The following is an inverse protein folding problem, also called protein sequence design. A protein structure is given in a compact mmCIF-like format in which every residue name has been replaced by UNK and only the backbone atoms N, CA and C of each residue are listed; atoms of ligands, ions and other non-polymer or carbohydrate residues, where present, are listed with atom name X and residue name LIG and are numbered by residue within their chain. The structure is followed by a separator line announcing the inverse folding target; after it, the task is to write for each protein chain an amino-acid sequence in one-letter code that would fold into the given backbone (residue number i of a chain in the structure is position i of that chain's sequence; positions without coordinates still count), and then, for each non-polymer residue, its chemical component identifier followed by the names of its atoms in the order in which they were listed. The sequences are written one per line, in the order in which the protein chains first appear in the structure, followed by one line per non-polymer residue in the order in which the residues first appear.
data_IF_064159704926
#
_entry.id   IF_064159704926
#
_cell.length_a   1.000
_cell.length_b   1.000
_cell.length_c   1.000
_cell.angle_alpha   90.00
_cell.angle_beta   90.00
_cell.angle_gamma   90.00
#
_symmetry.space_group_name_H-M   'P 1'
#
loop_
_entity.id
_entity.type
_entity.pdbx_description
1 polymer ?
#
# COMPACT_ATOMS: atom_id res chain seq x y z
N UNK A 1 47.01 -8.80 9.05
CA UNK A 1 46.12 -9.55 8.39
C UNK A 1 44.74 -8.71 8.39
N UNK A 2 44.33 -7.94 7.98
CA UNK A 2 42.83 -7.68 8.34
C UNK A 2 41.76 -9.26 7.03
N UNK A 3 41.15 -8.89 8.32
CA UNK A 3 40.15 -10.06 7.60
C UNK A 3 39.26 -9.07 6.77
N UNK A 4 39.28 -8.90 5.42
CA UNK A 4 37.99 -8.48 4.54
C UNK A 4 36.65 -9.19 5.43
N UNK A 5 35.72 -8.40 5.61
CA UNK A 5 34.24 -8.42 5.84
C UNK A 5 34.09 -9.00 4.56
N UNK A 6 33.67 -9.70 4.11
CA UNK A 6 32.56 -10.65 2.87
C UNK A 6 31.08 -9.91 3.43
N UNK A 7 30.66 -8.83 2.77
CA UNK A 7 29.74 -8.44 3.10
C UNK A 7 28.72 -9.42 2.12
N UNK A 8 27.52 -10.17 2.80
CA UNK A 8 26.83 -11.60 1.96
C UNK A 8 25.95 -10.21 0.96
N UNK A 9 25.63 -10.47 -0.44
CA UNK A 9 25.43 -10.23 -1.31
C UNK A 9 23.80 -10.01 -0.64
N UNK A 10 23.67 -8.76 -0.40
CA UNK A 10 22.19 -7.84 -0.60
C UNK A 10 21.15 -8.85 -1.16
N UNK A 11 20.10 -9.75 -1.29
CA UNK A 11 19.43 -9.87 -1.74
C UNK A 11 18.56 -8.66 -2.82
N UNK A 12 18.87 -8.58 -3.74
CA UNK A 12 18.15 -7.22 -4.43
C UNK A 12 16.64 -7.30 -3.65
N UNK A 13 16.35 -6.47 -3.25
CA UNK A 13 15.03 -6.08 -2.78
C UNK A 13 13.94 -6.24 -3.82
N UNK A 14 13.13 -6.54 -3.68
CA UNK A 14 11.92 -6.79 -5.24
C UNK A 14 10.81 -6.16 -5.19
N UNK A 15 11.30 -5.34 -3.66
CA UNK A 15 10.22 -3.62 -3.83
C UNK A 15 10.55 -2.56 -4.98
N UNK A 16 9.90 -2.44 -6.37
CA UNK A 16 9.75 -1.16 -7.07
C UNK A 16 8.85 -0.55 -6.55
N UNK A 17 9.49 0.54 -6.62
CA UNK A 17 8.43 2.05 -5.98
C UNK A 17 8.55 3.51 -6.95
N UNK A 18 8.01 4.02 -6.89
CA UNK A 18 7.93 5.45 -7.45
C UNK A 18 7.90 6.56 -6.36
N UNK A 19 8.44 7.68 -6.62
CA UNK A 19 8.61 8.91 -5.50
C UNK A 19 6.79 9.95 -6.07
N UNK A 20 6.19 10.23 -4.91
CA UNK A 20 5.62 11.08 -5.51
C UNK A 20 5.92 13.10 -5.34
N UNK A 21 5.57 13.63 -5.95
CA UNK A 21 6.00 15.52 -6.21
C UNK A 21 4.88 15.73 -5.15
N UNK A 22 3.90 15.08 -4.76
CA UNK A 22 3.53 15.90 -4.22
C UNK A 22 2.41 14.72 -2.66
N UNK A 23 4.06 14.19 -2.02
CA UNK A 23 3.75 13.24 -0.63
C UNK A 23 2.97 13.74 0.63
N UNK A 24 3.05 15.05 0.68
CA UNK A 24 2.58 15.55 1.60
C UNK A 24 0.68 15.93 1.25
N UNK A 25 -0.01 15.52 0.35
CA UNK A 25 -1.36 15.29 -0.12
C UNK A 25 -1.60 14.10 0.32
N UNK A 26 -0.64 13.28 0.61
CA UNK A 26 -1.04 11.81 1.29
C UNK A 26 -1.41 11.86 2.42
N UNK A 27 -2.81 10.86 2.37
CA UNK A 27 -3.86 10.84 3.75
C UNK A 27 -3.97 9.62 4.49
N UNK A 28 -3.27 9.71 5.40
CA UNK A 28 -3.50 8.10 6.32
C UNK A 28 -4.01 8.17 7.47
N UNK A 29 -5.27 7.38 7.50
CA UNK A 29 -5.83 7.46 8.79
C UNK A 29 -5.57 6.13 9.67
N UNK A 30 -4.98 5.76 10.68
CA UNK A 30 -5.31 4.42 11.13
C UNK A 30 -6.48 4.51 12.28
N UNK A 31 -6.99 3.33 12.71
CA UNK A 31 -7.71 3.55 13.94
C UNK A 31 -7.71 2.20 14.49
N UNK A 32 -7.62 2.20 16.05
CA UNK A 32 -7.37 0.68 16.60
C UNK A 32 -8.70 0.51 16.77
N UNK A 33 -9.04 -1.21 16.84
CA UNK A 33 -10.31 -1.67 17.10
C UNK A 33 -10.31 -1.50 18.78
N UNK A 34 -11.24 -1.84 19.18
CA UNK A 34 -11.52 -2.44 20.92
C UNK A 34 -11.01 -3.58 20.90
N UNK A 35 -10.51 -3.56 21.87
CA UNK A 35 -10.12 -5.45 22.34
C UNK A 35 -11.11 -6.21 23.22
N UNK A 36 -11.81 -5.60 23.87
CA UNK A 36 -12.77 -6.30 24.51
C UNK A 36 -14.14 -5.19 24.77
N UNK A 37 -15.51 -5.87 25.11
CA UNK A 37 -15.83 -6.97 25.12
C UNK A 37 -17.32 -6.88 25.32
N UNK A 38 -17.93 -6.58 24.30
CA UNK A 38 -19.44 -6.80 24.61
C UNK A 38 -20.34 -7.32 25.15
N UNK A 39 -21.40 -7.56 26.21
CA UNK A 39 -22.03 -8.62 25.80
C UNK A 39 -23.41 -8.61 25.18
N UNK A 40 -23.00 -9.11 24.09
CA UNK A 40 -23.85 -9.38 22.62
C UNK A 40 -23.07 -10.63 22.05
N UNK A 41 -23.97 -10.72 21.21
CA UNK A 41 -23.53 -12.23 20.14
C UNK A 41 -21.59 -11.34 19.48
N UNK A 42 -20.72 -12.25 19.07
CA UNK A 42 -19.68 -11.87 19.08
C UNK A 42 -20.23 -11.49 17.30
N UNK A 43 -19.71 -10.13 17.22
CA UNK A 43 -19.71 -10.02 16.01
C UNK A 43 -18.53 -9.88 15.25
N UNK A 44 -18.02 -11.32 14.82
CA UNK A 44 -17.16 -11.45 13.48
C UNK A 44 -17.21 -11.06 12.83
N UNK A 45 -16.77 -9.72 12.68
CA UNK A 45 -16.29 -8.56 11.42
C UNK A 45 -15.08 -9.21 10.63
N UNK A 46 -15.53 -9.70 9.50
CA UNK A 46 -14.12 -10.21 8.14
C UNK A 46 -13.46 -9.16 8.07
N UNK A 47 -12.16 -10.02 7.62
CA UNK A 47 -11.06 -8.90 7.67
C UNK A 47 -11.50 -8.83 5.91
N UNK A 48 -11.16 -7.24 5.51
CA UNK A 48 -12.13 -6.89 4.11
C UNK A 48 -10.41 -6.05 3.69
N UNK A 49 -10.15 -6.05 2.45
CA UNK A 49 -9.37 -4.67 1.74
C UNK A 49 -9.99 -4.58 0.74
N UNK A 50 -9.94 -2.99 0.33
CA UNK A 50 -10.45 -2.30 -1.43
C UNK A 50 -9.19 -1.63 -1.83
N UNK A 51 -9.14 -1.13 -2.91
CA UNK A 51 -8.79 -0.09 -3.50
C UNK A 51 -9.82 0.07 -4.53
N UNK A 52 -9.89 1.23 -4.36
CA UNK A 52 -10.26 2.10 -5.26
C UNK A 52 -9.49 3.06 -5.99
N UNK A 53 -10.31 3.69 -7.05
CA UNK A 53 -9.65 4.60 -8.27
C UNK A 53 -10.71 5.38 -9.07
N UNK A 54 -10.13 6.70 -8.26
CA UNK A 54 -11.45 8.12 -9.36
C UNK A 54 -10.63 8.66 -10.11
N UNK A 55 -11.18 9.41 -10.95
CA UNK A 55 -10.51 10.74 -11.44
C UNK A 55 -10.75 12.07 -10.08
N UNK A 56 -9.53 12.40 -10.25
CA UNK A 56 -9.76 14.04 -9.30
C UNK A 56 -9.60 14.79 -9.69
N UNK A 57 -9.77 16.35 -9.13
CA UNK A 57 -9.44 17.86 -9.61
C UNK A 57 -8.11 17.76 -10.19
N UNK A 58 -8.08 18.76 -10.91
CA UNK A 58 -6.40 19.28 -11.64
C UNK A 58 -5.47 17.86 -12.40
N UNK A 59 -6.09 17.43 -13.00
CA UNK A 59 -5.98 16.22 -14.39
C UNK A 59 -5.84 15.43 -12.84
N UNK A 60 -5.87 14.96 -12.01
CA UNK A 60 -5.12 14.14 -10.52
C UNK A 60 -5.69 12.50 -11.17
N UNK A 61 -5.34 12.12 -10.44
CA UNK A 61 -5.97 10.37 -10.05
C UNK A 61 -6.11 10.17 -8.52
N UNK A 62 -7.29 9.86 -7.73
CA UNK A 62 -6.95 9.44 -6.39
C UNK A 62 -7.43 8.01 -6.79
N UNK A 63 -6.17 7.64 -5.59
CA UNK A 63 -6.66 5.86 -5.27
C UNK A 63 -6.45 5.65 -3.53
N UNK A 64 -7.35 5.23 -3.64
CA UNK A 64 -7.55 4.94 -2.02
C UNK A 64 -7.83 3.36 -2.00
N UNK A 65 -6.43 3.04 -0.85
CA UNK A 65 -6.68 2.26 0.16
C UNK A 65 -7.72 1.87 1.34
N UNK A 66 -8.66 1.04 1.29
CA UNK A 66 -8.92 0.53 2.71
C UNK A 66 -8.89 -1.25 3.28
N UNK A 67 -8.37 -1.19 4.70
CA UNK A 67 -8.22 -2.44 5.14
C UNK A 67 -8.86 -2.13 6.15
N UNK A 68 -9.38 -3.27 6.40
CA UNK A 68 -10.03 -3.65 7.75
C UNK A 68 -9.44 -5.01 8.45
N UNK A 69 -8.88 -5.31 9.90
CA UNK A 69 -8.87 -6.43 10.25
C UNK A 69 -9.40 -6.59 11.14
N UNK A 70 -11.02 -7.14 10.59
CA UNK A 70 -12.03 -7.30 11.91
C UNK A 70 -12.16 -6.29 12.69
N UNK A 71 -12.22 -7.12 14.16
CA UNK A 71 -12.53 -5.96 15.22
C UNK A 71 -11.04 -5.28 16.15
N UNK A 72 -10.49 -5.74 15.38
CA UNK A 72 -8.57 -4.85 15.51
C UNK A 72 -8.66 -3.55 15.12
N UNK A 73 -8.76 -3.28 14.01
CA UNK A 73 -8.67 -1.87 13.54
C UNK A 73 -8.76 -1.78 11.76
N UNK A 74 -8.75 -0.60 11.33
CA UNK A 74 -8.88 -0.19 10.50
C UNK A 74 -7.97 0.74 10.07
N UNK A 75 -7.31 0.29 8.64
CA UNK A 75 -6.29 1.61 7.90
C UNK A 75 -7.16 2.32 6.85
N UNK A 76 -6.81 3.48 6.52
CA UNK A 76 -6.72 4.21 5.07
C UNK A 76 -5.49 4.83 4.63
N UNK A 77 -5.81 4.65 3.30
CA UNK A 77 -4.53 5.32 3.14
C UNK A 77 -5.09 6.14 1.24
N UNK A 78 -5.14 7.62 0.98
CA UNK A 78 -5.33 8.26 -0.33
C UNK A 78 -4.24 9.06 -0.72
N UNK A 79 -3.92 8.56 -1.54
CA UNK A 79 -3.48 9.29 -2.77
C UNK A 79 -3.23 9.52 -4.00
N UNK A 80 -2.93 11.00 -4.43
CA UNK A 80 -3.13 11.32 -5.44
C UNK A 80 -2.32 11.57 -6.09
N UNK A 81 -2.31 11.05 -7.51
CA UNK A 81 -1.02 10.82 -8.71
C UNK A 81 -1.25 12.21 -9.83
N UNK A 82 -0.19 12.37 -10.14
CA UNK A 82 -0.32 13.22 -11.21
C UNK A 82 -0.55 12.26 -12.90
N UNK A 83 -1.08 12.71 -13.48
CA UNK A 83 -0.94 11.34 -14.84
C UNK A 83 0.84 10.72 -15.22
N UNK A 84 1.42 11.53 -15.32
CA UNK A 84 2.79 11.09 -15.42
C UNK A 84 3.21 10.03 -14.33
N UNK A 85 2.59 10.25 -12.87
CA UNK A 85 3.31 9.40 -11.78
C UNK A 85 2.52 7.92 -11.72
N UNK A 86 0.79 8.39 -12.33
CA UNK A 86 -0.45 7.14 -12.55
C UNK A 86 0.55 6.39 -14.10
N UNK A 87 1.17 6.94 -14.70
CA UNK A 87 1.47 5.86 -15.55
C UNK A 87 2.67 5.52 -15.16
N UNK A 88 3.46 6.03 -14.63
CA UNK A 88 4.70 5.28 -14.05
C UNK A 88 4.67 3.87 -13.23
N UNK A 89 3.38 3.81 -12.14
CA UNK A 89 2.77 2.92 -11.00
C UNK A 89 2.28 1.81 -12.32
N UNK A 90 1.59 2.20 -13.01
CA UNK A 90 1.03 1.16 -14.26
C UNK A 90 2.07 0.12 -14.89
N UNK A 91 3.22 1.02 -15.11
CA UNK A 91 4.77 0.50 -15.42
C UNK A 91 5.26 -0.49 -14.83
N UNK A 92 5.09 0.33 -13.64
CA UNK A 92 5.79 -0.80 -12.37
C UNK A 92 4.56 -2.22 -12.29
N UNK A 93 3.61 -2.14 -12.24
CA UNK A 93 2.20 -2.81 -12.21
C UNK A 93 2.42 -3.80 -13.17
N UNK A 94 2.64 -3.68 -14.46
CA UNK A 94 2.98 -4.41 -15.44
C UNK A 94 4.05 -5.25 -15.31
N UNK A 95 5.15 -4.33 -15.21
CA UNK A 95 6.15 -4.97 -15.24
C UNK A 95 6.57 -6.24 -13.93
N UNK A 96 6.13 -6.16 -12.82
CA UNK A 96 6.26 -7.30 -11.55
C UNK A 96 4.99 -8.35 -11.89
N UNK A 97 3.69 -7.94 -12.87
CA UNK A 97 2.92 -8.99 -13.18
C UNK A 97 3.63 -9.82 -14.24
N UNK A 98 4.97 -9.20 -15.03
CA UNK A 98 5.34 -10.00 -16.43
C UNK A 98 6.35 -11.00 -15.48
N UNK A 99 7.30 -10.67 -14.30
CA UNK A 99 7.88 -10.79 -13.58
C UNK A 99 7.44 -12.28 -12.65
N UNK A 100 6.50 -12.41 -12.29
CA UNK A 100 5.77 -12.82 -11.95
C UNK A 100 5.37 -14.39 -12.56
N UNK A 101 5.58 -13.96 -13.93
CA UNK A 101 4.54 -14.62 -14.72
C UNK A 101 5.50 -15.65 -15.52
N UNK A 102 6.51 -15.26 -15.71
CA UNK A 102 7.82 -15.72 -16.27
C UNK A 102 8.90 -17.11 -15.20
N UNK A 103 8.42 -16.56 -14.10
CA UNK A 103 8.89 -17.72 -12.98
C UNK A 103 7.72 -19.18 -13.20
#
# INVERSE_FOLDING_TARGET
MLRANEEAPMTDDPTKSIDLEHADRVRVGVTRGETARSIGRPRDYPDRADVSLEPARDERLLLSLNTMAGDHGTGHADIEFTLEEARQLRDLLDETVREMAEE
#
